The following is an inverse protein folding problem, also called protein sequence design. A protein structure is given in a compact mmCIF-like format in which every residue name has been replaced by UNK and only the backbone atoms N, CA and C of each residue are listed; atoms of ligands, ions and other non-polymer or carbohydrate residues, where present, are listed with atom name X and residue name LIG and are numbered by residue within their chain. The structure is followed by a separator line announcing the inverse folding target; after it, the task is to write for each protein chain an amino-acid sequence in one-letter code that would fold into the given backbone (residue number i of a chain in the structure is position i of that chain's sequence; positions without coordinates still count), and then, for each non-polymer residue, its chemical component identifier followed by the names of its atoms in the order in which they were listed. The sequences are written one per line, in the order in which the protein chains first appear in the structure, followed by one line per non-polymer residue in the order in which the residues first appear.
data_IF_149933662918
#
_entry.id   IF_149933662918
#
_cell.length_a   1.000
_cell.length_b   1.000
_cell.length_c   1.000
_cell.angle_alpha   90.00
_cell.angle_beta   90.00
_cell.angle_gamma   90.00
#
_symmetry.space_group_name_H-M   'P 1'
#
loop_
_entity.id
_entity.type
_entity.pdbx_description
1 polymer ?
#
# COMPACT_ATOMS: atom_id res chain seq x y z
N UNK A 1 25.71 6.96 -1.84
CA UNK A 1 25.30 5.91 -2.64
C UNK A 1 24.05 5.41 -2.47
N UNK A 2 23.42 5.27 -3.22
CA UNK A 2 21.63 4.67 -3.55
C UNK A 2 21.32 3.68 -3.64
N UNK A 3 20.53 2.96 -2.87
CA UNK A 3 20.10 1.31 -2.78
C UNK A 3 19.05 0.88 -3.25
N UNK A 4 18.72 0.28 -3.66
CA UNK A 4 17.62 -0.36 -4.59
C UNK A 4 17.08 -2.07 -4.24
N UNK A 5 15.83 -2.54 -3.41
CA UNK A 5 15.79 -3.59 -2.75
C UNK A 5 14.42 -3.79 -3.20
N UNK A 6 14.52 -5.10 -3.34
CA UNK A 6 13.55 -6.29 -3.79
C UNK A 6 13.73 -7.48 -2.70
N UNK A 7 12.27 -8.15 -2.81
CA UNK A 7 12.11 -9.41 -2.26
C UNK A 7 13.71 -10.68 -3.85
N UNK A 8 14.32 -11.40 -2.76
CA UNK A 8 15.28 -12.30 -3.34
C UNK A 8 14.22 -12.81 -4.55
N UNK A 9 13.30 -13.38 -4.36
CA UNK A 9 12.74 -14.03 -5.45
C UNK A 9 11.43 -13.80 -5.50
N UNK A 10 10.82 -13.30 -6.64
CA UNK A 10 9.31 -13.11 -7.00
C UNK A 10 8.71 -14.27 -7.86
N UNK A 11 8.14 -15.22 -7.73
CA UNK A 11 7.21 -16.21 -8.26
C UNK A 11 5.51 -15.42 -8.80
N UNK A 12 5.56 -15.95 -10.09
CA UNK A 12 4.41 -15.08 -10.14
C UNK A 12 3.60 -15.70 -11.37
N UNK A 13 2.23 -15.88 -11.61
CA UNK A 13 1.15 -16.53 -11.91
C UNK A 13 0.26 -17.73 -11.35
N UNK A 14 -0.67 -18.32 -12.33
CA UNK A 14 -1.70 -18.83 -11.41
C UNK A 14 -0.52 -20.20 -11.19
N UNK A 15 -0.89 -20.80 -9.88
CA UNK A 15 -0.58 -21.66 -9.09
C UNK A 15 1.25 -21.44 -8.82
N UNK A 16 1.61 -20.17 -8.80
CA UNK A 16 2.59 -19.40 -7.57
C UNK A 16 3.02 -20.05 -6.57
N UNK A 17 1.79 -20.41 -5.82
CA UNK A 17 2.02 -21.08 -4.56
C UNK A 17 2.36 -22.24 -3.98
N UNK A 18 2.47 -23.17 -5.39
CA UNK A 18 3.00 -24.03 -4.73
C UNK A 18 4.25 -24.96 -4.79
N UNK A 19 5.39 -22.92 -5.04
CA UNK A 19 6.70 -23.09 -4.98
C UNK A 19 7.15 -23.46 -3.54
N UNK A 20 6.13 -23.03 -2.20
CA UNK A 20 6.13 -23.55 -1.09
C UNK A 20 6.12 -25.08 -0.76
N UNK A 21 6.05 -26.20 -1.61
CA UNK A 21 6.54 -27.44 -1.98
C UNK A 21 8.00 -27.50 -1.80
N UNK A 22 8.96 -26.76 -2.57
CA UNK A 22 10.49 -26.48 -2.40
C UNK A 22 10.64 -26.05 -1.29
N UNK A 23 10.19 -25.27 -0.55
CA UNK A 23 10.99 -24.41 0.68
C UNK A 23 12.32 -25.49 1.61
N UNK A 24 13.40 -25.08 2.05
CA UNK A 24 13.32 -25.53 2.97
C UNK A 24 13.57 -25.24 4.38
N UNK A 25 13.57 -25.91 5.24
CA UNK A 25 12.81 -25.29 6.23
C UNK A 25 12.16 -26.71 7.69
N UNK A 26 11.97 -26.19 8.79
CA UNK A 26 11.02 -27.49 9.75
C UNK A 26 9.98 -26.68 10.26
N UNK A 27 9.55 -25.43 10.51
CA UNK A 27 8.80 -24.52 10.97
C UNK A 27 7.93 -23.50 10.47
N UNK A 28 6.87 -23.38 9.77
CA UNK A 28 6.36 -22.10 9.40
C UNK A 28 5.17 -21.51 10.58
N UNK A 29 5.18 -20.49 11.02
CA UNK A 29 4.30 -19.67 10.85
C UNK A 29 3.13 -19.21 10.21
N UNK A 30 2.00 -19.90 9.66
CA UNK A 30 1.19 -18.54 8.92
C UNK A 30 0.44 -17.67 9.10
N UNK A 31 0.41 -16.42 9.32
CA UNK A 31 -0.14 -15.07 9.54
C UNK A 31 -1.40 -14.73 8.81
N UNK A 32 -2.21 -14.78 9.13
CA UNK A 32 -3.53 -14.42 8.31
C UNK A 32 -4.34 -13.35 9.52
N UNK A 33 -4.98 -12.50 8.03
CA UNK A 33 -5.95 -11.70 8.34
C UNK A 33 -7.30 -11.71 8.09
N UNK A 34 -8.65 -12.16 8.58
CA UNK A 34 -9.90 -12.18 8.57
C UNK A 34 -10.43 -13.51 7.48
N UNK A 35 -11.26 -14.20 7.52
CA UNK A 35 -11.48 -16.07 6.71
C UNK A 35 -11.72 -15.86 5.50
N UNK A 36 -11.42 -15.02 4.70
CA UNK A 36 -11.59 -15.34 3.05
C UNK A 36 -10.69 -16.33 2.76
N UNK A 37 -9.50 -16.39 2.90
CA UNK A 37 -8.69 -16.80 2.26
C UNK A 37 -8.60 -18.40 2.90
N UNK A 38 -9.39 -19.01 4.52
CA UNK A 38 -9.71 -20.55 4.59
C UNK A 38 -11.01 -20.45 3.79
N UNK A 39 -11.87 -19.72 3.54
CA UNK A 39 -13.10 -20.00 2.81
C UNK A 39 -13.14 -20.22 1.01
N UNK A 40 -12.01 -19.98 0.80
CA UNK A 40 -11.96 -20.10 -0.31
C UNK A 40 -10.61 -21.38 -0.48
N UNK A 41 -10.53 -22.17 0.46
CA UNK A 41 -9.93 -23.12 0.60
C UNK A 41 -7.97 -23.45 -0.01
N UNK A 42 -7.74 -21.68 0.37
CA UNK A 42 -6.59 -21.55 -0.14
C UNK A 42 -5.05 -21.77 1.11
N UNK A 43 -5.66 -21.63 2.51
CA UNK A 43 -5.09 -21.95 3.23
C UNK A 43 -4.86 -23.16 3.55
N UNK A 44 -5.59 -24.16 3.54
CA UNK A 44 -5.51 -25.68 3.03
C UNK A 44 -4.49 -26.10 2.16
N UNK A 45 -4.41 -25.97 1.12
CA UNK A 45 -3.18 -25.89 0.07
C UNK A 45 -2.03 -25.98 0.57
N UNK A 46 -1.87 -23.89 0.82
CA UNK A 46 -0.65 -23.62 1.69
C UNK A 46 -0.27 -25.07 2.88
N UNK A 47 -1.20 -25.45 3.66
CA UNK A 47 -0.76 -26.35 4.65
C UNK A 47 -0.25 -27.66 3.58
N UNK A 48 -0.86 -28.33 2.70
CA UNK A 48 -0.95 -29.28 2.48
C UNK A 48 0.50 -29.12 1.63
N UNK A 49 0.85 -28.02 0.87
CA UNK A 49 2.35 -27.85 0.24
C UNK A 49 3.63 -27.61 1.33
N UNK A 50 2.92 -27.12 2.16
CA UNK A 50 4.05 -27.08 3.66
C UNK A 50 4.67 -28.74 4.16
N UNK A 51 3.26 -29.44 3.94
CA UNK A 51 3.71 -30.75 4.41
C UNK A 51 4.10 -31.28 3.69
N UNK A 52 4.26 -31.61 2.56
CA UNK A 52 4.99 -31.82 1.47
C UNK A 52 6.43 -31.56 1.28
N UNK A 53 6.80 -30.43 1.93
CA UNK A 53 8.03 -30.21 1.92
C UNK A 53 8.18 -30.30 3.44
N UNK A 54 7.65 -31.21 4.31
CA UNK A 54 8.33 -31.40 5.29
C UNK A 54 8.14 -30.56 6.53
N UNK A 55 7.73 -29.68 6.67
CA UNK A 55 7.13 -28.46 7.30
C UNK A 55 6.12 -28.30 8.17
N UNK A 56 6.98 -28.87 9.62
CA UNK A 56 5.32 -28.34 10.64
C UNK A 56 5.20 -26.48 10.51
N UNK A 57 3.32 -26.68 10.99
CA UNK A 57 2.96 -25.43 10.70
C UNK A 57 2.04 -24.79 11.82
N UNK A 58 2.20 -23.58 12.61
CA UNK A 58 1.65 -23.23 13.35
C UNK A 58 0.66 -21.91 12.77
N UNK A 59 -0.27 -21.67 13.37
CA UNK A 59 -1.06 -20.55 13.09
C UNK A 59 -1.00 -19.20 13.74
N UNK A 60 -1.32 -17.66 13.44
CA UNK A 60 -1.44 -16.59 14.08
C UNK A 60 -2.79 -16.15 12.92
N UNK A 61 -3.86 -15.88 13.72
CA UNK A 61 -4.71 -15.76 13.38
C UNK A 61 -5.90 -14.41 13.41
N UNK A 62 -7.02 -13.91 12.70
CA UNK A 62 -8.05 -12.74 13.19
C UNK A 62 -6.67 -11.61 13.14
N UNK A 63 -6.10 -11.49 12.31
CA UNK A 63 -5.12 -9.70 12.17
C UNK A 63 -6.71 -9.06 11.96
N UNK A 64 -6.62 -8.06 12.92
CA UNK A 64 -7.54 -6.97 12.32
C UNK A 64 -7.05 -6.30 11.18
N UNK A 65 -8.01 -5.70 10.04
CA UNK A 65 -7.87 -4.40 9.61
C UNK A 65 -7.06 -3.23 10.46
N UNK A 66 -5.94 -2.64 9.57
CA UNK A 66 -5.11 -1.43 10.52
C UNK A 66 -4.70 -2.31 11.98
N UNK A 67 -3.67 -3.38 11.89
CA UNK A 67 -3.15 -4.10 12.54
C UNK A 67 -2.24 -3.12 13.95
N UNK A 68 -2.86 -3.19 15.00
CA UNK A 68 -2.30 -2.79 16.53
C UNK A 68 -0.95 -3.15 16.92
N UNK A 69 -0.21 -2.57 17.70
CA UNK A 69 1.07 -2.27 18.19
C UNK A 69 0.37 -3.71 19.14
N UNK A 70 -0.48 -3.87 19.69
CA UNK A 70 -0.94 -5.24 20.78
C UNK A 70 -1.23 -6.61 19.58
N UNK A 71 -1.42 -6.81 18.75
CA UNK A 71 -1.47 -7.58 17.69
C UNK A 71 -0.43 -8.16 17.36
N UNK A 72 0.95 -7.13 17.05
CA UNK A 72 1.82 -7.42 16.49
C UNK A 72 2.53 -8.08 17.82
N UNK A 73 2.56 -7.82 19.24
CA UNK A 73 3.21 -7.88 20.35
C UNK A 73 2.82 -9.48 20.88
N UNK A 74 1.28 -9.68 20.71
CA UNK A 74 1.22 -11.03 20.78
C UNK A 74 1.43 -12.45 20.17
N UNK A 75 1.30 -11.60 18.48
CA UNK A 75 1.90 -12.19 17.59
C UNK A 75 3.19 -13.11 17.48
N UNK A 76 4.15 -11.93 17.95
CA UNK A 76 5.88 -12.18 18.53
C UNK A 76 5.67 -12.87 19.51
N UNK A 77 5.23 -12.67 20.37
CA UNK A 77 5.08 -14.01 21.55
C UNK A 77 5.13 -15.43 21.21
N UNK A 78 4.04 -15.72 20.44
CA UNK A 78 3.65 -16.81 19.75
C UNK A 78 4.39 -17.07 19.29
N UNK A 79 5.20 -16.68 18.45
CA UNK A 79 6.63 -16.83 17.32
C UNK A 79 7.61 -17.27 18.47
N UNK A 80 8.17 -16.63 19.88
CA UNK A 80 8.78 -17.34 20.32
C UNK A 80 8.77 -18.69 21.18
N UNK A 81 7.37 -18.91 21.31
CA UNK A 81 6.85 -20.25 21.45
C UNK A 81 7.63 -21.50 20.58
N UNK A 82 6.76 -20.97 19.10
CA UNK A 82 6.64 -22.26 18.44
C UNK A 82 8.28 -22.08 17.81
N UNK A 83 8.38 -21.08 17.59
CA UNK A 83 10.07 -20.66 16.93
C UNK A 83 10.49 -21.32 15.55
N UNK A 84 9.64 -20.66 14.62
CA UNK A 84 9.19 -20.88 13.46
C UNK A 84 11.17 -20.16 12.44
N UNK A 85 11.50 -21.01 11.63
CA UNK A 85 12.17 -20.55 10.59
C UNK A 85 11.70 -19.96 9.48
N UNK A 86 10.53 -20.22 9.24
CA UNK A 86 9.44 -18.93 7.99
C UNK A 86 8.67 -18.59 8.93
N UNK A 87 8.35 -17.57 8.25
CA UNK A 87 7.03 -16.70 8.58
C UNK A 87 6.51 -16.21 7.20
N UNK A 88 5.26 -17.20 6.58
CA UNK A 88 4.63 -16.92 5.47
C UNK A 88 3.26 -16.44 6.21
N UNK A 89 2.89 -15.13 5.69
CA UNK A 89 1.98 -14.13 5.66
C UNK A 89 1.27 -14.22 4.43
N UNK A 90 -0.31 -14.20 4.55
CA UNK A 90 -1.65 -14.66 3.32
C UNK A 90 -2.02 -13.75 3.78
N UNK A 91 -2.38 -12.96 2.74
CA UNK A 91 -3.78 -12.04 2.81
C UNK A 91 -3.65 -10.69 2.15
N UNK A 92 -4.61 -9.88 2.41
CA UNK A 92 -4.12 -8.30 2.07
C UNK A 92 -3.30 -7.48 2.79
N UNK A 93 -3.08 -6.39 2.87
CA UNK A 93 -1.82 -5.66 3.47
C UNK A 93 -1.88 -5.91 4.70
N UNK A 94 -2.91 -5.80 5.58
CA UNK A 94 -2.93 -5.91 7.48
C UNK A 94 -2.30 -7.04 7.56
N UNK A 95 -2.59 -8.44 7.44
CA UNK A 95 -1.72 -9.57 8.03
C UNK A 95 -0.16 -9.44 7.57
N UNK A 96 0.22 -8.75 6.11
CA UNK A 96 1.40 -9.14 5.76
C UNK A 96 2.26 -7.92 6.83
N UNK A 97 1.73 -6.72 6.86
CA UNK A 97 2.27 -5.79 7.58
C UNK A 97 2.36 -5.85 9.25
N UNK A 98 1.63 -6.96 9.71
CA UNK A 98 1.45 -7.28 11.00
C UNK A 98 2.80 -8.28 11.24
N UNK A 99 2.49 -9.21 10.53
CA UNK A 99 3.55 -10.03 10.41
C UNK A 99 5.16 -9.55 10.04
N UNK A 100 5.21 -8.73 9.36
CA UNK A 100 6.31 -7.75 9.47
C UNK A 100 7.17 -7.04 10.54
N UNK A 101 5.84 -6.49 11.18
CA UNK A 101 6.43 -6.07 12.32
C UNK A 101 6.61 -7.09 13.75
N UNK A 102 6.01 -8.55 13.70
CA UNK A 102 5.75 -9.57 14.39
C UNK A 102 7.37 -10.13 14.08
N UNK A 103 8.13 -10.03 13.44
CA UNK A 103 9.36 -10.63 12.92
C UNK A 103 10.64 -9.56 13.69
N UNK A 104 10.26 -8.55 13.83
CA UNK A 104 11.37 -7.94 14.52
C UNK A 104 11.02 -8.44 16.10
N UNK A 105 9.88 -8.12 16.33
CA UNK A 105 9.68 -8.56 18.13
C UNK A 105 10.37 -9.95 18.13
N UNK A 106 9.90 -11.02 17.26
CA UNK A 106 10.24 -12.35 17.21
C UNK A 106 11.80 -12.20 17.39
N UNK A 107 12.56 -11.64 16.72
CA UNK A 107 13.94 -12.10 16.54
C UNK A 107 14.92 -11.20 17.49
N UNK A 108 14.19 -10.30 18.17
CA UNK A 108 14.76 -8.84 19.02
C UNK A 108 13.33 -8.52 20.08
N UNK A 109 13.34 -9.58 21.45
CA UNK A 109 12.28 -9.40 21.78
C UNK A 109 12.06 -8.05 22.88
N UNK A 110 13.80 -7.56 23.11
CA UNK A 110 13.79 -6.67 24.37
C UNK A 110 13.48 -5.36 23.49
N UNK A 111 13.35 -5.16 22.03
CA UNK A 111 13.25 -4.12 21.23
C UNK A 111 11.90 -3.48 21.50
N UNK A 112 12.14 -1.76 21.83
CA UNK A 112 10.47 -1.00 21.65
C UNK A 112 10.31 -0.49 20.54
N UNK A 113 8.75 -0.71 20.66
CA UNK A 113 8.08 -0.04 19.28
C UNK A 113 8.68 0.97 18.81
N UNK A 114 9.24 2.07 19.91
CA UNK A 114 9.34 3.46 19.76
C UNK A 114 10.87 3.73 18.94
N UNK A 115 11.34 2.58 19.26
CA UNK A 115 12.72 2.15 18.73
C UNK A 115 12.77 2.23 17.23
N UNK A 116 11.61 1.24 16.53
CA UNK A 116 11.07 1.02 15.41
C UNK A 116 10.35 2.03 14.69
N UNK A 117 9.97 2.86 15.10
CA UNK A 117 9.49 4.19 14.47
C UNK A 117 9.98 5.37 13.79
N UNK A 118 11.29 5.07 13.92
CA UNK A 118 12.32 6.29 13.14
C UNK A 118 12.34 5.39 11.70
N UNK A 119 12.36 5.92 10.48
CA UNK A 119 12.84 4.95 9.26
C UNK A 119 14.33 4.45 9.31
N UNK A 120 14.34 3.23 9.03
CA UNK A 120 15.73 2.77 8.66
C UNK A 120 16.37 2.81 10.35
N UNK A 121 15.81 2.00 11.20
CA UNK A 121 16.24 1.63 12.38
C UNK A 121 16.35 1.20 12.82
N UNK A 122 15.71 -0.31 12.41
CA UNK A 122 15.48 -1.48 12.45
C UNK A 122 16.85 -2.51 12.51
N UNK A 123 16.57 -3.49 14.22
CA UNK A 123 17.66 -4.32 13.89
C UNK A 123 18.32 -5.26 12.61
N UNK A 124 19.20 -6.00 12.36
CA UNK A 124 19.39 -6.68 11.11
C UNK A 124 18.81 -7.96 11.41
N UNK A 125 17.51 -8.60 10.80
CA UNK A 125 16.94 -9.46 10.37
C UNK A 125 17.21 -10.63 10.00
N UNK A 126 16.54 -11.66 9.97
CA UNK A 126 16.91 -13.22 9.15
C UNK A 126 18.70 -13.92 10.01
N UNK A 127 17.48 -13.77 11.63
CA UNK A 127 18.52 -14.66 12.79
C UNK A 127 18.31 -15.79 13.03
N UNK A 128 16.34 -15.55 12.70
CA UNK A 128 16.00 -16.97 13.17
C UNK A 128 15.01 -17.62 11.73
N UNK A 129 14.29 -16.39 11.41
CA UNK A 129 13.21 -16.90 10.17
C UNK A 129 13.91 -15.86 9.37
N UNK A 130 13.02 -16.08 8.17
CA UNK A 130 13.15 -15.72 6.74
C UNK A 130 11.76 -16.01 6.62
N UNK A 131 11.11 -14.64 5.31
CA UNK A 131 10.04 -14.57 5.30
C UNK A 131 9.17 -14.16 4.00
N UNK A 132 8.02 -15.05 3.92
CA UNK A 132 7.06 -15.25 2.77
C UNK A 132 6.07 -14.41 3.02
N UNK A 133 5.83 -13.56 1.42
CA UNK A 133 4.32 -12.74 1.39
C UNK A 133 3.47 -13.77 0.10
N UNK A 134 2.50 -13.69 0.45
CA UNK A 134 1.36 -13.95 -0.82
C UNK A 134 -0.20 -13.39 -0.32
N UNK A 135 0.19 -12.08 -0.74
CA UNK A 135 -1.11 -11.45 -1.14
C UNK A 135 -2.24 -11.93 -1.70
N UNK A 136 -3.52 -11.60 -1.11
CA UNK A 136 -4.84 -11.49 -1.68
C UNK A 136 -5.45 -10.69 -2.35
N UNK A 137 -4.93 -9.16 -2.27
CA UNK A 137 -5.66 -7.69 -3.23
C UNK A 137 -4.37 -7.28 -4.04
N UNK A 138 -5.17 -6.52 -4.37
CA UNK A 138 -4.08 -5.99 -5.76
C UNK A 138 -4.09 -4.69 -5.43
N UNK A 139 -3.85 -3.91 -4.60
CA UNK A 139 -3.31 -2.69 -4.49
C UNK A 139 -1.73 -2.29 -3.33
N UNK A 140 -1.65 -3.18 -2.27
CA UNK A 140 -0.91 -2.65 -1.40
C UNK A 140 0.69 -2.60 -2.01
N UNK A 141 0.86 -3.79 -2.66
CA UNK A 141 2.07 -3.91 -3.00
C UNK A 141 2.84 -4.55 -1.94
N UNK A 142 2.70 -5.15 -0.31
CA UNK A 142 3.09 -5.11 0.82
C UNK A 142 3.84 -6.67 0.82
N UNK A 143 3.80 -7.14 -0.18
CA UNK A 143 4.64 -8.45 -0.68
C UNK A 143 5.79 -7.78 -1.22
N UNK A 144 6.34 -6.62 -1.70
CA UNK A 144 7.98 -6.80 -2.39
C UNK A 144 8.23 -5.61 -1.73
N UNK A 145 7.62 -4.80 -0.62
CA UNK A 145 7.88 -3.33 0.06
C UNK A 145 8.40 -3.43 1.29
N UNK A 146 9.38 -2.37 1.53
CA UNK A 146 10.14 -2.32 2.44
C UNK A 146 9.37 -1.47 3.77
N UNK A 147 7.71 -1.54 4.11
CA UNK A 147 7.10 -1.08 4.44
C UNK A 147 5.84 -1.87 6.07
N UNK A 148 5.86 -1.25 6.47
CA UNK A 148 4.98 -2.04 7.42
C UNK A 148 4.00 -0.83 8.15
N UNK A 149 2.55 -0.57 8.32
CA UNK A 149 1.64 0.07 9.01
C UNK A 149 0.93 -0.57 10.25
N UNK A 150 1.48 -0.05 10.91
CA UNK A 150 0.65 -0.49 12.22
C UNK A 150 0.37 0.67 13.28
N UNK A 151 -1.16 0.05 13.89
CA UNK A 151 -1.67 1.20 14.85
C UNK A 151 -1.17 1.01 16.05
N UNK A 152 -0.88 2.52 16.68
CA UNK A 152 -1.00 2.67 18.04
C UNK A 152 -2.38 2.90 18.49
N UNK A 153 -2.93 2.16 19.18
CA UNK A 153 -4.75 2.49 19.46
C UNK A 153 -4.41 3.65 20.78
N UNK A 154 -3.47 3.13 21.69
CA UNK A 154 -3.40 4.24 22.66
C UNK A 154 -2.82 5.86 22.24
N UNK A 155 -2.23 6.36 21.10
CA UNK A 155 -1.96 7.38 20.47
C UNK A 155 -2.90 7.63 19.30
N UNK A 156 -3.79 6.69 19.26
CA UNK A 156 -4.78 7.26 17.71
C UNK A 156 -3.76 7.11 16.90
N UNK A 157 -2.66 6.58 16.48
CA UNK A 157 -1.98 7.01 15.08
C UNK A 157 -1.70 6.09 14.29
N UNK A 158 -1.19 5.93 13.54
CA UNK A 158 -0.43 5.44 12.38
C UNK A 158 0.85 5.60 12.33
N UNK A 159 1.81 4.65 12.33
CA UNK A 159 2.87 4.44 12.04
C UNK A 159 3.56 3.61 10.77
N UNK A 160 3.57 4.53 9.81
CA UNK A 160 4.39 3.69 8.73
C UNK A 160 6.15 3.47 8.94
N UNK A 161 6.17 1.89 9.60
CA UNK A 161 7.37 1.68 9.71
C UNK A 161 7.94 0.89 8.55
N UNK A 162 9.39 1.69 8.35
CA UNK A 162 10.12 1.59 6.82
C UNK A 162 11.52 0.91 7.45
N UNK A 163 11.92 -0.12 7.15
CA UNK A 163 12.80 -0.54 6.93
C UNK A 163 13.64 -1.65 5.50
N UNK A 164 14.52 -1.28 4.92
CA UNK A 164 14.89 -2.83 4.00
C UNK A 164 15.09 -4.10 4.47
N UNK A 165 15.33 -4.23 5.65
CA UNK A 165 15.01 -5.73 6.69
C UNK A 165 13.85 -6.01 6.82
N UNK A 166 12.63 -5.33 6.61
CA UNK A 166 11.44 -6.16 6.71
C UNK A 166 11.14 -6.44 5.66
N UNK A 167 11.81 -6.23 3.99
CA UNK A 167 11.74 -6.34 2.69
C UNK A 167 11.37 -8.44 2.88
N UNK A 168 10.19 -8.85 2.01
CA UNK A 168 10.13 -10.30 2.23
C UNK A 168 11.22 -10.93 1.39
N UNK A 169 11.66 -12.18 2.13
CA UNK A 169 12.60 -13.05 1.34
C UNK A 169 12.02 -13.34 -0.26
N UNK A 170 10.98 -14.04 -0.45
CA UNK A 170 10.21 -14.43 -1.39
C UNK A 170 8.47 -13.85 -1.51
N UNK A 171 8.71 -13.49 -2.39
CA UNK A 171 6.97 -12.88 -2.71
C UNK A 171 6.23 -13.77 -3.80
N UNK A 172 5.20 -14.56 -3.43
CA UNK A 172 4.38 -15.79 -4.49
C UNK A 172 3.14 -14.60 -4.72
N UNK A 173 3.47 -13.88 -5.77
CA UNK A 173 2.33 -13.18 -6.61
C UNK A 173 1.35 -14.40 -7.36
N UNK A 174 0.10 -14.72 -6.88
CA UNK A 174 -0.79 -15.85 -7.40
C UNK A 174 -2.45 -15.22 -7.51
N UNK A 175 -2.24 -14.70 -8.79
CA UNK A 175 -3.53 -14.09 -9.33
C UNK A 175 -4.89 -14.62 -8.58
N UNK A 176 -4.58 -16.10 -8.81
CA UNK A 176 -5.90 -17.07 -7.95
C UNK A 176 -6.73 -16.57 -6.78
N UNK A 177 -5.15 -16.06 -5.68
CA UNK A 177 -5.95 -15.46 -4.52
C UNK A 177 -6.61 -14.19 -4.18
N UNK A 178 -6.52 -13.43 -5.68
CA UNK A 178 -7.56 -11.91 -5.73
C UNK A 178 -8.55 -12.35 -6.65
N UNK A 179 -9.02 -13.47 -7.31
CA UNK A 179 -9.63 -13.52 -8.18
C UNK A 179 -11.31 -13.08 -7.74
N UNK A 180 -11.39 -13.57 -6.22
CA UNK A 180 -12.68 -13.50 -5.49
C UNK A 180 -12.68 -11.82 -4.89
N UNK A 181 -11.90 -10.99 -5.07
CA UNK A 181 -12.24 -9.65 -4.36
C UNK A 181 -13.38 -9.14 -4.85
N UNK A 182 -14.01 -8.63 -3.82
CA UNK A 182 -15.38 -8.03 -3.98
C UNK A 182 -14.91 -6.66 -5.02
N UNK A 183 -16.22 -6.07 -5.85
CA UNK A 183 -15.79 -5.28 -6.96
C UNK A 183 -15.57 -3.32 -6.55
N UNK A 184 -15.82 -3.25 -4.81
CA UNK A 184 -15.45 -1.85 -3.80
C UNK A 184 -14.43 -2.05 -3.94
N UNK A 185 -13.75 -3.48 -2.94
CA UNK A 185 -12.29 -3.83 -2.60
C UNK A 185 -11.45 -3.40 -4.25
N UNK A 186 -11.67 -3.75 -5.05
CA UNK A 186 -11.12 -3.85 -6.26
C UNK A 186 -11.15 -2.26 -7.01
N UNK A 187 -12.12 -1.67 -7.01
CA UNK A 187 -12.08 -0.10 -6.94
C UNK A 187 -11.11 0.65 -5.93
N UNK A 188 -11.32 0.29 -4.78
CA UNK A 188 -10.24 0.97 -3.58
C UNK A 188 -8.94 0.73 -3.61
N UNK A 189 -8.61 -0.49 -4.00
CA UNK A 189 -7.22 -1.38 -3.98
C UNK A 189 -6.41 -0.81 -5.46
N UNK A 190 -7.36 -0.98 -6.82
CA UNK A 190 -6.85 -0.42 -8.10
C UNK A 190 -6.12 1.02 -8.04
N UNK A 191 -7.16 1.90 -7.20
CA UNK A 191 -6.97 3.18 -7.19
C UNK A 191 -5.44 3.60 -6.36
N UNK A 192 -5.23 3.04 -5.53
CA UNK A 192 -4.33 2.55 -4.35
C UNK A 192 -2.82 2.45 -4.98
N UNK A 193 -3.29 1.42 -6.27
CA UNK A 193 -1.87 0.49 -7.16
C UNK A 193 -1.93 2.05 -8.10
N UNK A 194 -2.55 2.37 -8.54
CA UNK A 194 -2.26 3.65 -9.17
C UNK A 194 -1.68 5.03 -8.91
N UNK A 195 -2.08 4.99 -7.43
CA UNK A 195 -1.99 6.21 -6.27
C UNK A 195 -0.15 6.16 -6.40
N UNK A 196 -0.02 5.11 -5.84
CA UNK A 196 1.34 4.38 -5.36
C UNK A 196 2.56 4.65 -6.62
N UNK A 197 1.98 4.42 -7.82
CA UNK A 197 2.90 4.61 -9.22
C UNK A 197 2.54 5.78 -9.54
N UNK A 198 2.00 6.80 -9.15
CA UNK A 198 2.16 8.17 -9.54
C UNK A 198 3.05 8.65 -8.97
N UNK A 199 3.04 8.25 -7.21
CA UNK A 199 3.54 9.52 -6.41
C UNK A 199 5.07 8.75 -6.54
N UNK A 200 5.34 7.51 -6.75
CA UNK A 200 6.84 6.81 -6.77
C UNK A 200 7.71 7.76 -7.92
N UNK A 201 6.41 8.05 -9.08
CA UNK A 201 7.08 8.08 -10.56
C UNK A 201 7.00 9.74 -10.61
N UNK A 202 6.70 10.76 -9.51
CA UNK A 202 7.08 11.98 -9.36
C UNK A 202 7.92 12.40 -8.46
N UNK A 203 7.79 11.52 -7.27
CA UNK A 203 8.63 11.59 -5.96
C UNK A 203 10.24 11.85 -6.39
N UNK A 204 10.51 12.91 -5.26
CA UNK A 204 12.34 13.74 -5.11
C UNK A 204 13.20 12.39 -5.12
N UNK A 205 12.77 11.07 -4.72
CA UNK A 205 14.02 9.56 -4.42
C UNK A 205 13.77 8.87 -5.69
N UNK A 206 13.00 9.11 -6.83
CA UNK A 206 12.51 8.41 -8.13
C UNK A 206 14.29 8.44 -8.85
N UNK A 207 14.07 7.15 -9.44
CA UNK A 207 15.05 6.97 -10.08
C UNK A 207 15.21 5.90 -11.22
N UNK A 208 16.19 5.63 -12.72
CA UNK A 208 16.12 5.08 -13.43
C UNK A 208 15.69 3.94 -13.13
N UNK A 209 15.60 2.90 -12.10
CA UNK A 209 15.15 1.89 -11.70
C UNK A 209 13.72 1.47 -11.24
N UNK A 210 12.84 2.83 -10.60
CA UNK A 210 11.34 3.40 -10.02
C UNK A 210 10.83 3.57 -10.97
N UNK A 211 11.57 4.03 -11.93
CA UNK A 211 10.63 4.89 -13.23
C UNK A 211 10.17 3.77 -14.22
N UNK A 212 10.75 3.25 -14.77
CA UNK A 212 9.49 2.29 -15.42
C UNK A 212 9.31 1.31 -14.85
N UNK A 213 9.21 0.84 -13.71
CA UNK A 213 8.09 -0.11 -13.25
C UNK A 213 6.70 0.58 -12.56
N UNK A 214 7.33 1.84 -12.12
CA UNK A 214 5.91 3.07 -11.89
C UNK A 214 5.06 3.28 -13.55
N UNK A 215 5.89 3.09 -14.42
CA UNK A 215 5.62 3.87 -15.35
C UNK A 215 4.42 2.59 -16.12
N UNK A 216 4.96 1.25 -16.50
CA UNK A 216 3.59 -0.30 -16.28
C UNK A 216 3.10 0.08 -15.41
N UNK A 217 3.16 -0.06 -14.31
CA UNK A 217 2.28 -0.04 -13.22
C UNK A 217 1.06 0.87 -13.96
N UNK A 218 1.31 1.99 -13.79
CA UNK A 218 0.41 3.15 -14.59
C UNK A 218 -0.67 2.56 -15.71
N UNK A 219 -0.11 2.00 -16.96
CA UNK A 219 -0.71 1.58 -17.95
C UNK A 219 -1.30 0.81 -17.31
N UNK A 220 -0.39 -0.53 -17.05
CA UNK A 220 -1.48 -1.66 -16.89
C UNK A 220 -3.08 -1.14 -15.72
N UNK A 221 -2.85 -0.25 -14.65
CA UNK A 221 -3.79 0.22 -14.34
C UNK A 221 -4.72 0.94 -15.31
N UNK A 222 -4.88 1.50 -16.17
CA UNK A 222 -5.40 2.24 -17.47
C UNK A 222 -6.03 1.18 -17.96
N UNK A 223 -5.47 0.17 -18.62
CA UNK A 223 -5.88 -0.95 -19.24
C UNK A 223 -6.90 -1.73 -18.76
N UNK A 224 -6.81 -2.13 -17.60
CA UNK A 224 -7.21 -3.39 -16.85
C UNK A 224 -8.27 -3.18 -15.66
N UNK A 225 -7.99 -2.32 -14.85
CA UNK A 225 -8.91 -1.64 -13.73
C UNK A 225 -10.42 -1.85 -13.71
N UNK A 226 -10.91 -1.50 -14.91
CA UNK A 226 -12.48 -1.06 -15.01
C UNK A 226 -12.71 -2.62 -15.74
N UNK A 227 -12.35 -2.96 -16.14
CA UNK A 227 -12.26 -4.89 -16.80
C UNK A 227 -12.38 -5.95 -15.24
N UNK A 228 -11.48 -5.24 -14.38
CA UNK A 228 -10.89 -5.90 -13.26
C UNK A 228 -12.32 -5.73 -12.47
N UNK A 229 -12.40 -4.15 -12.20
CA UNK A 229 -13.83 -4.18 -11.41
C UNK A 229 -14.92 -4.94 -12.22
N UNK A 230 -15.50 -5.19 -13.30
CA UNK A 230 -16.16 -5.47 -13.81
C UNK A 230 -16.08 -7.38 -13.89
N UNK A 231 -15.17 -7.70 -13.36
CA UNK A 231 -15.05 -9.30 -12.99
C UNK A 231 -14.35 -10.14 -13.73
N UNK A 232 -14.20 -9.17 -14.59
CA UNK A 232 -12.93 -10.34 -15.54
C UNK A 232 -11.87 -10.70 -15.15
N UNK A 233 -11.58 -12.28 -15.62
CA UNK A 233 -9.97 -13.04 -14.74
C UNK A 233 -9.07 -12.35 -14.99
N UNK A 234 -8.78 -12.13 -16.50
CA UNK A 234 -7.92 -11.98 -17.12
C UNK A 234 -7.11 -10.24 -16.89
N UNK A 235 -8.28 -9.47 -16.44
CA UNK A 235 -7.74 -8.12 -16.13
C UNK A 235 -7.25 -8.60 -14.29
N UNK A 236 -8.16 -9.00 -13.69
CA UNK A 236 -7.53 -9.15 -12.50
C UNK A 236 -6.27 -10.01 -12.17
N UNK A 237 -6.00 -10.73 -12.88
CA UNK A 237 -4.68 -11.00 -12.97
C UNK A 237 -3.62 -9.69 -13.08
N UNK A 238 -3.65 -9.61 -14.17
CA UNK A 238 -3.22 -8.34 -14.75
C UNK A 238 -3.05 -7.07 -13.64
N UNK A 239 -4.27 -7.02 -12.90
CA UNK A 239 -3.91 -5.70 -12.02
C UNK A 239 -3.43 -6.29 -10.71
N UNK A 240 -3.32 -7.79 -10.51
CA UNK A 240 -2.58 -8.59 -9.27
C UNK A 240 -1.06 -7.81 -9.93
N UNK A 241 -0.81 -8.23 -10.98
CA UNK A 241 0.76 -8.02 -11.43
C UNK A 241 1.29 -6.30 -11.49
N UNK A 242 0.31 -5.71 -11.95
CA UNK A 242 0.65 -4.04 -11.34
C UNK A 242 0.58 -3.55 -10.21
N UNK A 243 -0.33 -4.25 -9.23
CA UNK A 243 -0.28 -3.46 -8.11
C UNK A 243 1.50 -3.85 -7.55
N UNK A 244 2.04 -5.13 -8.39
CA UNK A 244 2.68 -5.87 -7.31
C UNK A 244 4.23 -5.10 -8.10
N UNK A 245 4.28 -4.27 -9.57
CA UNK A 245 4.94 -3.19 -10.05
C UNK A 245 5.28 -1.90 -9.26
N UNK A 246 3.63 -1.35 -8.99
CA UNK A 246 3.49 -0.17 -8.14
C UNK A 246 4.26 -0.24 -6.27
N UNK A 247 4.44 -1.83 -5.99
CA UNK A 247 5.03 -2.21 -4.53
C UNK A 247 6.80 -1.62 -4.89
N UNK A 248 6.97 -2.55 -5.97
CA UNK A 248 8.64 -2.38 -5.86
C UNK A 248 9.28 -1.05 -6.56
N UNK A 249 8.15 0.02 -7.32
CA UNK A 249 8.52 1.07 -7.05
C UNK A 249 8.59 2.14 -6.59
N UNK A 250 7.54 2.22 -5.38
CA UNK A 250 7.51 3.46 -4.10
C UNK A 250 8.24 2.78 -3.60
N UNK A 251 8.52 1.23 -2.81
CA UNK A 251 9.40 0.42 -1.87
C UNK A 251 10.81 1.25 -1.90
N UNK A 252 11.28 1.89 -3.10
CA UNK A 252 12.53 2.22 -3.75
C UNK A 252 12.08 3.93 -3.32
N UNK A 253 10.75 4.15 -4.15
CA UNK A 253 11.25 5.83 -4.34
C UNK A 253 10.33 6.65 -3.20
N UNK A 254 9.42 6.49 -2.28
CA UNK A 254 8.69 6.25 -1.55
C UNK A 254 7.32 6.98 -2.46
N UNK A 255 7.03 7.83 -1.28
CA UNK A 255 5.22 8.25 -1.94
C UNK A 255 5.25 9.94 -1.42
N UNK A 256 4.32 10.06 -1.29
CA UNK A 256 3.78 11.78 -1.55
C UNK A 256 2.74 12.21 -0.58
N UNK A 257 2.33 13.50 -0.75
CA UNK A 257 1.28 13.94 0.35
C UNK A 257 -0.08 13.33 0.03
N UNK A 258 -0.27 12.68 -1.52
CA UNK A 258 -1.69 11.72 -1.20
C UNK A 258 -1.64 10.73 -0.08
N UNK A 259 -0.99 10.08 -0.02
CA UNK A 259 -0.85 9.11 0.96
C UNK A 259 -1.05 9.62 2.32
N UNK A 260 0.19 10.78 2.82
CA UNK A 260 0.19 11.45 3.86
C UNK A 260 -1.26 11.94 3.87
N UNK A 261 -2.18 12.72 3.39
CA UNK A 261 -3.66 12.83 3.65
C UNK A 261 -4.04 11.93 4.38
N UNK A 262 -4.22 10.54 3.53
CA UNK A 262 -5.05 9.29 3.62
C UNK A 262 -4.81 8.71 4.73
N UNK A 263 -3.38 8.76 5.16
CA UNK A 263 -3.05 8.01 6.32
C UNK A 263 -3.75 8.65 7.56
N UNK A 264 -4.17 10.03 7.82
CA UNK A 264 -4.38 10.73 8.89
C UNK A 264 -5.98 11.22 8.53
N UNK A 265 -6.53 11.10 7.33
CA UNK A 265 -8.16 11.36 7.07
C UNK A 265 -8.94 9.89 7.72
N UNK A 266 -8.29 8.58 6.86
CA UNK A 266 -8.95 7.53 6.91
C UNK A 266 -9.47 7.36 8.85
N UNK A 267 -8.85 7.37 9.81
CA UNK A 267 -9.58 7.35 11.09
C UNK A 267 -9.88 8.49 12.03
N UNK A 268 -9.68 9.44 11.03
CA UNK A 268 -10.14 10.90 11.99
C UNK A 268 -11.29 10.95 11.92
N UNK A 269 -12.16 10.88 11.28
CA UNK A 269 -13.62 11.16 11.93
C UNK A 269 -14.73 10.11 11.81
N UNK A 270 -15.58 10.46 12.64
CA UNK A 270 -16.54 9.93 13.52
C UNK A 270 -18.00 9.34 12.45
N UNK A 271 -18.00 9.63 11.37
CA UNK A 271 -18.99 9.07 10.38
C UNK A 271 -18.34 8.18 9.39
N UNK A 272 -17.02 7.66 10.11
CA UNK A 272 -16.96 6.14 9.36
C UNK A 272 -15.55 6.24 9.05
N UNK A 273 -14.34 5.37 8.58
CA UNK A 273 -13.49 4.97 8.35
C UNK A 273 -13.64 4.84 7.07
N UNK A 274 -12.33 6.05 6.09
CA UNK A 274 -12.79 5.62 5.09
C UNK A 274 -11.80 4.91 4.46
N UNK A 275 -11.77 4.66 3.65
CA UNK A 275 -11.08 2.80 3.20
C UNK A 275 -9.48 3.83 2.57
N UNK A 276 -8.37 3.43 3.13
CA UNK A 276 -7.50 4.07 2.61
C UNK A 276 -7.21 4.16 0.87
N UNK A 277 -7.46 3.32 0.23
CA UNK A 277 -7.02 3.68 -1.55
C UNK A 277 -8.66 4.44 -2.21
N UNK A 278 -9.68 4.60 -1.38
CA UNK A 278 -10.87 5.67 -1.52
C UNK A 278 -10.63 6.82 -1.02
N UNK A 279 -9.67 7.11 -0.15
CA UNK A 279 -9.02 8.53 0.65
C UNK A 279 -7.77 8.75 -0.74
N UNK A 280 -6.96 7.90 -1.38
CA UNK A 280 -6.22 8.79 -2.29
C UNK A 280 -6.83 8.89 -3.90
N UNK A 281 -7.87 7.90 -4.11
CA UNK A 281 -7.99 8.29 -5.42
C UNK A 281 -8.98 9.85 -5.22
N UNK A 282 -9.81 9.81 -4.05
CA UNK A 282 -10.03 11.61 -3.95
C UNK A 282 -9.34 12.68 -4.25
N UNK A 283 -8.25 12.24 -3.32
CA UNK A 283 -7.37 13.24 -2.74
C UNK A 283 -6.34 13.29 -4.10
N UNK A 284 -5.86 12.43 -4.93
CA UNK A 284 -4.83 11.95 -6.12
C UNK A 284 -5.07 13.54 -7.20
N UNK A 285 -6.12 13.52 -7.52
CA UNK A 285 -6.11 14.97 -8.73
C UNK A 285 -6.08 16.31 -7.97
N UNK A 286 -6.22 16.77 -6.78
CA UNK A 286 -6.16 17.64 -6.17
C UNK A 286 -4.51 17.87 -5.97
N UNK A 287 -3.76 17.08 -5.29
CA UNK A 287 -2.41 16.93 -5.15
C UNK A 287 -1.71 17.10 -6.53
N UNK A 288 -1.95 16.61 -7.64
CA UNK A 288 -1.61 16.52 -8.98
C UNK A 288 -1.69 17.98 -9.25
N UNK A 289 -3.07 18.58 -9.27
CA UNK A 289 -2.85 20.30 -9.46
C UNK A 289 -1.76 21.21 -8.59
N UNK A 290 -1.76 20.43 -7.48
CA UNK A 290 -0.99 21.46 -6.30
C UNK A 290 0.72 21.23 -6.64
N UNK A 291 1.33 19.85 -6.92
CA UNK A 291 1.83 19.36 -7.17
C UNK A 291 2.68 19.86 -8.49
N UNK A 292 1.92 19.91 -9.07
CA UNK A 292 1.97 20.69 -10.69
C UNK A 292 2.22 21.65 -10.96
N UNK A 293 2.76 22.90 -9.26
CA UNK A 293 2.71 24.39 -9.74
C UNK A 293 4.41 24.10 -9.97
N UNK A 294 5.05 23.47 -9.70
CA UNK A 294 6.32 22.85 -9.59
C UNK A 294 6.46 22.49 -11.37
N UNK A 295 7.16 23.17 -12.04
CA UNK A 295 7.52 23.52 -13.68
C UNK A 295 8.05 21.51 -13.92
N UNK A 296 9.16 20.86 -13.02
CA UNK A 296 9.84 20.04 -13.13
C UNK A 296 8.68 18.55 -12.83
N UNK A 297 7.71 19.07 -12.13
CA UNK A 297 7.01 18.50 -11.94
C UNK A 297 5.82 18.26 -12.64
N UNK A 298 5.64 19.27 -13.14
CA UNK A 298 4.11 19.13 -13.92
C UNK A 298 4.51 18.23 -15.15
N UNK A 299 6.25 18.61 -15.90
CA UNK A 299 6.52 18.14 -17.41
C UNK A 299 6.63 16.67 -16.54
N UNK A 300 6.91 15.64 -15.60
CA UNK A 300 6.65 14.71 -14.94
C UNK A 300 5.24 13.91 -15.31
N UNK A 301 4.44 14.70 -14.88
CA UNK A 301 2.47 14.92 -15.09
C UNK A 301 2.20 14.28 -16.18
N UNK A 302 2.83 15.41 -17.44
CA UNK A 302 2.61 15.72 -18.89
C UNK A 302 3.04 14.22 -19.32
N UNK A 303 4.24 14.25 -18.99
CA UNK A 303 4.91 12.45 -19.38
C UNK A 303 4.03 11.52 -19.23
N UNK A 304 3.93 11.19 -17.73
CA UNK A 304 2.37 10.06 -17.68
C UNK A 304 1.25 10.08 -18.61
N UNK A 305 0.73 11.02 -18.70
CA UNK A 305 -0.44 11.51 -19.50
C UNK A 305 -0.06 11.24 -20.82
N UNK A 306 0.69 11.85 -21.59
CA UNK A 306 1.28 11.14 -22.90
C UNK A 306 1.77 9.53 -22.99
N UNK A 307 1.87 8.84 -21.87
CA UNK A 307 2.32 7.48 -22.27
C UNK A 307 0.56 7.01 -22.05
N UNK A 308 -0.30 7.45 -21.11
CA UNK A 308 -1.79 7.38 -21.83
C UNK A 308 -2.22 7.36 -22.78
N UNK A 309 -1.64 7.84 -23.84
CA UNK A 309 -2.33 8.44 -25.06
C UNK A 309 -3.59 9.81 -24.64
N UNK A 310 -3.06 10.67 -23.96
CA UNK A 310 -3.90 11.65 -23.68
C UNK A 310 -3.09 12.94 -24.35
N UNK A 311 -4.16 13.91 -24.55
CA UNK A 311 -3.26 15.01 -25.83
C UNK A 311 -3.94 16.33 -25.18
N UNK A 312 -2.72 17.25 -25.49
CA UNK A 312 -2.70 18.63 -24.95
C UNK A 312 -1.86 19.48 -25.69
N UNK A 313 -2.14 20.79 -25.76
CA UNK A 313 -0.82 21.46 -26.33
C UNK A 313 0.02 22.26 -25.47
N UNK A 314 -0.08 22.02 -23.90
CA UNK A 314 1.31 22.12 -22.93
C UNK A 314 1.23 20.88 -21.87
N UNK A 315 2.18 21.12 -21.01
CA UNK A 315 2.21 20.24 -19.68
C UNK A 315 1.33 20.35 -18.98
N UNK A 316 0.53 21.71 -18.76
CA UNK A 316 -0.21 22.27 -18.17
C UNK A 316 -1.60 21.88 -18.74
N UNK A 317 -1.76 21.68 -19.78
CA UNK A 317 -3.10 20.87 -20.86
C UNK A 317 -3.20 19.37 -20.26
N UNK A 318 -1.91 18.99 -20.40
CA UNK A 318 -1.82 17.11 -19.86
C UNK A 318 -1.69 16.97 -18.79
N UNK A 319 -1.61 18.06 -17.69
CA UNK A 319 -1.68 17.42 -15.73
C UNK A 319 -3.47 17.06 -15.84
N UNK A 320 -3.87 19.07 -16.78
CA UNK A 320 -6.00 18.40 -16.62
C UNK A 320 -5.80 17.35 -17.34
N UNK A 321 -5.55 16.91 -18.37
CA UNK A 321 -6.17 15.66 -18.82
C UNK A 321 -6.00 14.78 -17.95
N UNK A 322 -4.81 14.73 -17.65
CA UNK A 322 -4.70 13.27 -16.36
C UNK A 322 -5.28 13.52 -15.24
N UNK A 323 -5.74 14.41 -14.40
CA UNK A 323 -6.47 14.99 -13.38
C UNK A 323 -8.08 14.73 -13.74
N UNK A 324 -8.83 14.75 -15.09
CA UNK A 324 -9.92 14.22 -15.73
C UNK A 324 -10.18 12.87 -16.07
N UNK A 325 -8.93 12.09 -16.64
CA UNK A 325 -8.70 10.59 -16.69
C UNK A 325 -9.16 9.76 -15.02
N UNK A 326 -8.55 10.50 -13.92
CA UNK A 326 -8.63 10.54 -12.90
C UNK A 326 -10.19 10.10 -11.70
N UNK A 327 -10.81 11.52 -12.70
CA UNK A 327 -12.05 11.57 -12.19
C UNK A 327 -13.20 10.55 -12.82
N UNK A 328 -12.80 10.48 -14.21
CA UNK A 328 -13.27 9.16 -14.68
C UNK A 328 -12.78 8.30 -14.31
N UNK A 329 -12.35 7.56 -13.64
CA UNK A 329 -12.02 6.64 -13.12
C UNK A 329 -12.68 6.08 -11.93
N UNK A 330 -12.36 7.30 -10.91
CA UNK A 330 -13.61 7.59 -9.52
C UNK A 330 -14.69 6.69 -9.95
N UNK A 331 -15.43 8.21 -11.12
CA UNK A 331 -16.73 7.84 -11.44
C UNK A 331 -17.34 6.49 -12.08
N UNK A 332 -16.34 5.46 -12.84
CA UNK A 332 -16.70 4.23 -13.18
C UNK A 332 -16.15 3.06 -12.12
N UNK A 333 -15.87 3.69 -10.83
CA UNK A 333 -15.73 2.61 -10.03
C UNK A 333 -16.88 3.01 -8.61
N UNK A 334 -17.49 4.05 -8.70
CA UNK A 334 -18.27 4.29 -7.92
C UNK A 334 -17.85 4.96 -6.58
N UNK A 335 -16.27 5.77 -6.91
CA UNK A 335 -15.98 6.38 -5.80
C UNK A 335 -15.88 7.71 -5.56
N UNK A 336 -16.50 8.34 -4.47
CA UNK A 336 -17.03 9.70 -4.41
C UNK A 336 -16.00 10.60 -4.65
N UNK A 337 -16.01 11.59 -5.37
CA UNK A 337 -15.04 12.81 -6.18
C UNK A 337 -14.64 13.87 -4.69
N UNK A 338 -15.68 14.13 -3.84
CA UNK A 338 -14.85 14.62 -2.48
C UNK A 338 -15.07 14.26 -0.92
N UNK A 339 -14.49 14.38 -0.41
CA UNK A 339 -14.98 13.79 1.41
C UNK A 339 -16.30 14.00 1.26
N UNK A 340 -17.12 15.31 1.04
CA UNK A 340 -18.32 15.73 1.30
C UNK A 340 -19.05 14.70 0.62
N UNK A 341 -18.87 14.35 -0.63
CA UNK A 341 -19.37 13.31 -0.88
C UNK A 341 -19.39 11.79 -0.58
N UNK A 342 -18.66 11.59 0.08
CA UNK A 342 -18.16 10.64 1.07
C UNK A 342 -18.84 10.36 1.99
N UNK A 343 -19.36 11.93 2.56
CA UNK A 343 -20.39 11.62 3.86
C UNK A 343 -19.90 12.48 5.24
N UNK A 344 -18.77 12.95 4.92
CA UNK A 344 -17.73 13.41 6.03
C UNK A 344 -18.95 14.83 6.87
N UNK A 345 -18.88 14.75 7.79
CA UNK A 345 -20.01 16.29 8.43
C UNK A 345 -18.91 17.19 8.23
N UNK A 346 -19.30 18.34 7.51
CA UNK A 346 -18.41 19.68 7.28
C UNK A 346 -18.11 20.06 9.02
N UNK A 347 -18.66 20.20 10.20
CA UNK A 347 -18.53 20.52 11.05
C UNK A 347 -17.38 19.68 11.78
N UNK A 348 -17.72 18.50 11.70
CA UNK A 348 -16.20 17.85 12.33
C UNK A 348 -15.42 17.67 11.22
N UNK A 349 -15.10 17.90 9.94
CA UNK A 349 -13.96 18.34 9.33
C UNK A 349 -13.49 19.75 9.74
N UNK A 350 -14.28 20.46 10.04
CA UNK A 350 -13.57 22.08 9.92
C UNK A 350 -12.74 22.09 11.49
N UNK A 351 -13.43 21.34 12.19
CA UNK A 351 -12.92 20.95 13.94
C UNK A 351 -11.80 20.40 14.18
N UNK A 352 -11.67 19.59 12.98
CA UNK A 352 -10.15 18.22 12.61
C UNK A 352 -9.42 19.39 11.66
N UNK A 353 -9.84 19.42 10.87
CA UNK A 353 -8.96 20.05 9.70
C UNK A 353 -7.25 20.71 9.96
N UNK A 354 -6.90 21.48 10.96
CA UNK A 354 -5.84 22.46 11.59
C UNK A 354 -4.86 20.81 11.97
N UNK A 355 -5.50 20.09 12.96
CA UNK A 355 -4.74 19.19 13.59
C UNK A 355 -4.54 18.01 12.37
N UNK A 356 -5.29 17.46 11.42
CA UNK A 356 -5.17 16.86 10.25
C UNK A 356 -3.95 17.60 9.61
N UNK A 357 -4.11 18.44 9.52
CA UNK A 357 -2.85 18.83 7.84
C UNK A 357 -1.81 19.24 8.78
N UNK A 358 -1.48 19.42 10.03
CA UNK A 358 0.23 19.01 10.78
C UNK A 358 0.45 18.00 10.57
N UNK A 359 -0.60 17.13 11.22
CA UNK A 359 -0.30 15.29 11.57
C UNK A 359 0.22 14.75 9.98
N UNK A 360 -0.62 15.36 8.56
CA UNK A 360 -0.08 14.70 7.47
C UNK A 360 1.40 15.17 6.85
N UNK A 361 1.37 16.74 7.09
CA UNK A 361 2.71 17.45 7.18
C UNK A 361 3.88 16.72 7.95
N UNK A 362 3.95 16.12 8.93
CA UNK A 362 4.75 15.21 9.59
C UNK A 362 4.90 13.79 9.48
N UNK A 363 3.91 13.56 8.50
CA UNK A 363 4.01 11.92 8.09
C UNK A 363 5.56 11.98 7.10
N UNK A 364 5.58 10.44 7.06
CA UNK A 364 6.94 9.86 6.37
C UNK A 364 7.35 10.45 4.74
N UNK A 365 5.75 10.11 4.47
CA UNK A 365 5.30 10.04 2.88
C UNK A 365 5.79 11.79 2.59
N UNK A 366 5.45 12.97 3.15
CA UNK A 366 5.52 13.80 2.83
C UNK A 366 7.34 14.31 2.83
N UNK A 367 8.29 13.89 3.27
CA UNK A 367 9.65 14.21 2.57
C UNK A 367 9.67 13.52 1.37
N UNK A 368 9.57 12.95 0.34
CA UNK A 368 9.87 12.50 -0.67
C UNK A 368 8.68 13.47 -1.99
N UNK A 369 7.56 14.30 -1.27
CA UNK A 369 6.98 15.01 -1.98
C UNK A 369 7.90 16.00 -3.16
N UNK A 370 7.21 16.28 -4.53
CA UNK A 370 8.16 16.67 -5.03
C UNK A 370 7.99 18.16 -4.85
N UNK A 371 6.62 18.68 -4.53
CA UNK A 371 6.76 20.39 -4.11
C UNK A 371 6.51 20.03 -2.45
N UNK A 372 7.47 21.11 -1.69
CA UNK A 372 7.25 21.42 -0.44
C UNK A 372 6.32 22.19 0.15
N UNK A 373 5.17 21.42 1.20
CA UNK A 373 3.79 21.94 1.86
C UNK A 373 3.97 21.94 2.89
N UNK A 374 3.41 24.07 3.38
CA UNK A 374 3.16 23.90 4.85
C UNK A 374 1.76 23.41 5.43
N UNK A 375 1.64 23.56 6.85
CA UNK A 375 0.00 23.32 7.25
C UNK A 375 -0.70 23.91 6.94
N UNK A 376 -0.84 25.43 6.32
CA UNK A 376 -1.43 25.94 6.31
C UNK A 376 -1.91 25.81 4.63
N UNK A 377 -1.04 24.79 3.74
CA UNK A 377 -1.61 24.82 2.64
C UNK A 377 -2.07 23.67 2.60
N UNK A 378 -1.56 22.70 2.99
CA UNK A 378 -1.84 21.76 3.58
C UNK A 378 -3.46 21.45 3.57
N UNK A 379 -4.10 22.40 4.63
CA UNK A 379 -5.14 22.81 5.22
C UNK A 379 -6.12 23.58 4.26
N UNK A 380 -5.64 24.10 3.03
CA UNK A 380 -6.32 24.81 1.92
C UNK A 380 -6.44 23.45 1.21
N UNK A 381 -5.37 22.80 0.84
CA UNK A 381 -5.84 21.25 0.06
C UNK A 381 -6.62 20.22 0.34
N UNK A 382 -6.87 20.09 1.66
CA UNK A 382 -7.52 19.01 2.55
C UNK A 382 -9.33 19.92 2.44
N UNK A 383 -9.25 21.23 2.29
CA UNK A 383 -10.90 21.92 2.03
C UNK A 383 -10.79 21.68 0.44
N UNK A 384 -10.43 22.12 -0.54
CA UNK A 384 -10.47 21.66 -1.74
C UNK A 384 -10.64 20.40 -2.08
N UNK A 385 -10.08 19.79 -1.51
CA UNK A 385 -10.49 18.08 -1.65
C UNK A 385 -12.20 18.02 -1.09
N UNK A 386 -12.10 18.46 0.07
CA UNK A 386 -13.54 18.42 0.73
C UNK A 386 -14.51 18.87 -0.10
N UNK A 387 -14.31 20.30 -0.46
CA UNK A 387 -15.46 21.01 -1.59
C UNK A 387 -15.58 20.96 -3.25
N UNK A 388 -14.61 20.01 -3.51
CA UNK A 388 -14.20 20.14 -5.26
C UNK A 388 -14.01 21.14 -5.41
N UNK A 389 -13.32 22.09 -4.32
CA UNK A 389 -12.85 23.62 -5.44
C UNK A 389 -11.39 23.57 -5.92
N UNK A 390 -11.21 24.66 -6.60
CA UNK A 390 -10.04 24.59 -7.71
C UNK A 390 -8.73 24.98 -6.37
N UNK A 391 -7.72 24.08 -7.20
CA UNK A 391 -6.35 24.05 -6.38
C UNK A 391 -5.61 25.13 -7.29
N UNK A 392 -5.69 26.92 -6.90
CA UNK A 392 -5.10 27.54 -7.57
C UNK A 392 -3.61 28.24 -6.59
N UNK A 393 -3.10 27.86 -5.45
CA UNK A 393 -2.49 28.40 -4.50
C UNK A 393 -0.84 27.19 -4.58
#
# INVERSE_FOLDING_TARGET
MNRFTLPRDIYWGEGAIEELRKLDGKRAVIVLGGGSMRRFGFVDKVVAYLKEAGIETEFIEDVEPDPSVETVMAGAAKMREFEPDWIIAMGGGSPIDAAKAMWVFYEYPDTDFEAIIQPFSFPTLRKKARFLAIPSTSGTGTEVTAFAVITDNAKGTKYPLADFNITPDIALVDPALAETMPPKLTAHTGMDALTHAIEAYVSTLHCPFTDPLATQAIMMVDQYLQDSFAGDKAAREQMHYAQCLAGMAFSNALLGITHSMAHKTGPAYSTGHIPHGCANAIYLPFVIRFNAKDEATAARYALIARHLGLTGDSDAALVEALCTKIDQYNTALNIPHTLQEFGIVESEFLEKLDHVAELAVSDACTLANPRKITPAEMAKLLKAAYYGSPVDF
#
